data_IF_521396562682
#
_entry.id   IF_521396562682
#
_cell.length_a   1.000
_cell.length_b   1.000
_cell.length_c   1.000
_cell.angle_alpha   90.00
_cell.angle_beta   90.00
_cell.angle_gamma   90.00
#
_symmetry.space_group_name_H-M   'P 1'
#
loop_
_entity.id
_entity.type
_entity.pdbx_description
1 polymer ?
#
# COMPACT_ATOMS: atom_id res chain seq x y z
N UNK A 1 -7.21 0.70 30.04
CA UNK A 1 -6.62 1.59 28.64
C UNK A 1 -6.80 2.11 27.79
N UNK A 2 -7.58 3.68 28.37
CA UNK A 2 -8.56 4.30 27.04
C UNK A 2 -7.79 4.28 25.76
N UNK A 3 -8.96 3.81 24.68
CA UNK A 3 -7.97 4.43 23.14
C UNK A 3 -7.65 5.78 23.34
N UNK A 4 -6.41 5.94 22.95
CA UNK A 4 -6.19 7.56 22.51
C UNK A 4 -7.05 7.67 21.25
N UNK A 5 -7.95 8.49 21.38
CA UNK A 5 -8.74 9.18 20.09
C UNK A 5 -8.01 9.92 19.24
N UNK A 6 -7.38 8.60 17.77
CA UNK A 6 -6.33 9.93 16.98
C UNK A 6 -6.86 10.93 16.52
N UNK A 7 -6.82 11.82 16.51
CA UNK A 7 -7.64 12.87 15.73
C UNK A 7 -6.55 13.08 14.45
N UNK A 8 -6.73 12.30 13.42
CA UNK A 8 -6.37 13.10 12.09
C UNK A 8 -6.58 14.34 11.56
N UNK A 9 -5.91 14.59 10.77
CA UNK A 9 -5.95 16.12 10.77
C UNK A 9 -7.17 16.13 10.28
N UNK A 10 -8.11 17.10 11.47
CA UNK A 10 -9.62 17.01 11.55
C UNK A 10 -10.00 16.66 9.90
N UNK A 11 -10.79 15.83 9.69
CA UNK A 11 -11.33 16.01 8.07
C UNK A 11 -10.96 14.81 7.34
N UNK A 12 -9.99 13.98 7.51
CA UNK A 12 -9.57 12.96 6.11
C UNK A 12 -9.92 12.08 6.00
N UNK A 13 -10.03 11.21 7.42
CA UNK A 13 -10.65 10.33 7.08
C UNK A 13 -11.48 10.17 8.20
N UNK A 14 -13.11 10.54 7.95
CA UNK A 14 -14.03 9.58 8.57
C UNK A 14 -14.66 8.54 8.72
N UNK A 15 -14.82 7.60 9.47
CA UNK A 15 -15.19 6.30 9.50
C UNK A 15 -15.31 5.44 8.15
N UNK A 16 -13.92 5.62 7.76
CA UNK A 16 -13.30 5.02 6.45
C UNK A 16 -13.41 5.72 5.00
N UNK A 17 -14.09 6.41 5.40
CA UNK A 17 -14.68 7.50 3.94
C UNK A 17 -13.10 8.63 3.80
N UNK A 18 -13.11 8.85 2.85
CA UNK A 18 -11.89 10.47 2.28
C UNK A 18 -13.08 11.23 2.00
N UNK A 19 -12.96 12.72 2.59
CA UNK A 19 -13.38 13.62 2.01
C UNK A 19 -12.67 14.29 0.57
N UNK A 20 -13.44 14.76 -0.38
CA UNK A 20 -13.20 15.22 -1.51
C UNK A 20 -12.99 16.71 -1.61
N UNK A 21 -11.80 17.61 -1.28
CA UNK A 21 -12.11 18.75 -1.66
C UNK A 21 -12.74 19.02 -3.28
N UNK A 22 -12.38 18.19 -4.17
CA UNK A 22 -12.90 18.33 -5.87
C UNK A 22 -13.81 17.19 -5.99
N UNK A 23 -15.35 17.39 -5.89
CA UNK A 23 -15.83 16.30 -6.49
C UNK A 23 -15.23 15.63 -7.99
N UNK A 24 -15.67 14.19 -7.84
CA UNK A 24 -15.35 13.21 -8.72
C UNK A 24 -16.14 13.26 -9.96
N UNK A 25 -17.31 13.03 -9.38
CA UNK A 25 -18.66 13.39 -10.42
C UNK A 25 -19.80 14.09 -9.42
N UNK A 26 -20.76 14.74 -10.42
CA UNK A 26 -22.13 15.15 -9.71
C UNK A 26 -22.61 14.45 -8.37
N UNK A 27 -22.50 14.84 -7.23
CA UNK A 27 -22.66 13.82 -6.47
C UNK A 27 -22.04 12.83 -5.82
N UNK A 28 -20.63 12.69 -6.36
CA UNK A 28 -19.62 12.37 -5.36
C UNK A 28 -18.88 13.27 -4.51
N UNK A 29 -18.82 13.57 -3.89
CA UNK A 29 -17.91 14.15 -2.67
C UNK A 29 -17.39 13.45 -1.95
N UNK A 30 -17.56 12.18 -1.56
CA UNK A 30 -16.58 11.28 -0.63
C UNK A 30 -16.98 10.11 -0.84
N UNK A 31 -15.36 8.92 -1.29
CA UNK A 31 -15.26 8.11 -1.29
C UNK A 31 -14.52 7.27 -0.25
N UNK A 32 -15.09 6.04 -0.01
CA UNK A 32 -14.70 5.08 0.71
C UNK A 32 -12.87 4.68 0.83
N UNK A 33 -12.26 4.30 1.27
CA UNK A 33 -11.11 4.68 1.05
C UNK A 33 -10.58 3.17 0.84
N UNK A 34 -11.44 2.01 0.95
CA UNK A 34 -10.79 0.65 0.62
C UNK A 34 -11.66 -0.26 -0.48
N UNK A 35 -12.64 0.49 -0.85
CA UNK A 35 -13.90 -0.19 -1.89
C UNK A 35 -13.96 0.53 -3.37
N UNK A 36 -13.33 0.29 -4.47
CA UNK A 36 -11.56 -0.17 -4.39
C UNK A 36 -10.95 1.00 -3.17
N UNK A 37 -10.05 0.79 -3.08
CA UNK A 37 -8.35 1.41 -2.34
C UNK A 37 -8.71 3.10 -3.72
N UNK A 38 -8.66 4.26 -2.90
CA UNK A 38 -8.65 5.30 -3.41
C UNK A 38 -7.92 5.18 -4.82
N UNK A 39 -6.34 4.96 -4.31
CA UNK A 39 -4.69 4.99 -5.32
C UNK A 39 -5.15 4.00 -6.46
N UNK A 40 -6.05 2.87 -6.20
CA UNK A 40 -6.83 2.04 -7.25
C UNK A 40 -7.37 2.96 -8.76
N UNK A 41 -8.70 3.35 -7.48
CA UNK A 41 -10.14 4.12 -8.39
C UNK A 41 -9.21 5.11 -8.90
N UNK A 42 -8.47 6.21 -8.35
CA UNK A 42 -7.47 7.31 -9.41
C UNK A 42 -6.84 6.50 -10.68
N UNK A 43 -6.08 5.40 -10.33
CA UNK A 43 -5.32 4.31 -11.43
C UNK A 43 -6.13 4.42 -12.28
N UNK A 44 -7.37 3.79 -12.11
CA UNK A 44 -8.50 4.14 -13.63
C UNK A 44 -8.72 4.98 -14.14
N UNK A 45 -9.26 6.21 -13.16
CA UNK A 45 -9.92 7.65 -13.64
C UNK A 45 -9.06 8.15 -14.34
N UNK A 46 -7.35 8.07 -13.61
CA UNK A 46 -6.05 9.06 -14.72
C UNK A 46 -5.60 7.98 -16.30
N UNK A 47 -6.58 6.70 -16.07
CA UNK A 47 -6.28 5.99 -17.24
C UNK A 47 -4.67 5.06 -16.66
N UNK A 48 -4.25 5.14 -15.64
CA UNK A 48 -3.06 4.61 -15.82
C UNK A 48 -3.07 3.10 -15.32
N UNK A 49 -4.33 2.88 -14.95
CA UNK A 49 -5.20 1.45 -15.01
C UNK A 49 -5.82 1.25 -16.12
N UNK A 50 -5.70 0.23 -16.73
CA UNK A 50 -7.35 -0.35 -17.48
C UNK A 50 -8.25 -1.04 -16.79
N UNK A 51 -7.48 -1.39 -15.50
CA UNK A 51 -8.74 -2.45 -14.79
C UNK A 51 -8.23 -2.19 -13.23
N UNK A 52 -9.10 -2.04 -12.42
CA UNK A 52 -8.64 -2.17 -11.05
C UNK A 52 -9.56 -3.37 -10.64
N UNK A 53 -9.46 -4.29 -9.21
CA UNK A 53 -10.29 -4.60 -8.35
C UNK A 53 -10.32 -4.56 -6.81
N UNK A 54 -11.83 -4.70 -6.23
CA UNK A 54 -11.55 -5.04 -5.04
C UNK A 54 -12.42 -5.88 -4.36
N UNK A 55 -12.61 -6.63 -3.26
CA UNK A 55 -13.16 -7.56 -2.52
C UNK A 55 -14.46 -6.69 -1.93
N UNK A 56 -15.48 -6.72 -2.44
CA UNK A 56 -16.60 -6.59 -1.70
C UNK A 56 -17.37 -7.54 -1.06
N UNK A 57 -18.20 -7.45 0.18
CA UNK A 57 -19.72 -7.71 0.60
C UNK A 57 -20.53 -7.76 -0.28
N UNK A 58 -21.81 -8.79 -0.54
CA UNK A 58 -22.67 -8.51 -1.19
C UNK A 58 -23.74 -7.39 -1.40
N UNK A 59 -23.93 -7.20 0.34
CA UNK A 59 -24.62 -5.53 0.54
C UNK A 59 -23.68 -4.03 0.32
N UNK A 60 -22.68 -4.30 0.40
CA UNK A 60 -21.84 -3.29 0.09
C UNK A 60 -22.09 -3.21 -1.76
N UNK A 61 -22.14 -4.23 -2.89
CA UNK A 61 -22.29 -3.85 -3.78
C UNK A 61 -23.03 -3.27 -4.43
N UNK A 62 -24.23 -2.54 -3.80
CA UNK A 62 -25.02 -1.95 -4.13
C UNK A 62 -24.53 -0.41 -4.30
N UNK A 63 -23.76 -0.37 -3.07
CA UNK A 63 -23.26 0.92 -3.04
C UNK A 63 -21.59 1.20 -3.94
N UNK A 64 -20.75 0.58 -4.09
CA UNK A 64 -19.88 0.08 -5.34
C UNK A 64 -20.60 0.19 -6.88
N UNK A 65 -21.63 -0.65 -6.97
CA UNK A 65 -22.30 -0.23 -8.65
C UNK A 65 -22.97 1.14 -8.48
N UNK A 66 -23.26 1.52 -7.61
CA UNK A 66 -23.89 3.18 -7.32
C UNK A 66 -22.63 4.10 -8.13
N UNK A 67 -21.46 4.32 -7.22
CA UNK A 67 -20.28 4.83 -7.42
C UNK A 67 -19.66 4.43 -8.83
N UNK A 68 -19.41 3.25 -8.89
CA UNK A 68 -19.63 3.07 -10.52
C UNK A 68 -19.88 3.69 -11.77
N UNK A 69 -21.67 4.06 -11.50
CA UNK A 69 -22.77 4.53 -12.71
C UNK A 69 -22.38 6.14 -12.58
N UNK A 70 -22.20 6.43 -11.08
CA UNK A 70 -21.99 8.30 -10.91
C UNK A 70 -20.06 8.55 -12.12
N UNK A 71 -19.79 7.40 -11.91
CA UNK A 71 -17.80 7.79 -12.24
C UNK A 71 -17.65 7.15 -14.00
N UNK A 72 -19.09 7.00 -14.19
CA UNK A 72 -19.29 6.02 -15.69
C UNK A 72 -17.98 5.15 -15.78
N UNK A 73 -17.92 4.50 -14.81
CA UNK A 73 -17.34 3.14 -15.08
C UNK A 73 -18.21 1.98 -15.46
N UNK A 74 -17.70 0.62 -15.50
CA UNK A 74 -18.06 -0.54 -15.94
C UNK A 74 -17.06 -1.29 -15.00
N UNK A 75 -18.31 -2.39 -13.94
CA UNK A 75 -17.91 -3.24 -13.49
C UNK A 75 -18.36 -5.00 -13.91
N UNK A 76 -17.70 -5.49 -13.07
CA UNK A 76 -17.77 -7.35 -13.88
C UNK A 76 -17.59 -7.93 -12.33
N UNK A 77 -18.52 -8.48 -11.99
CA UNK A 77 -17.99 -9.48 -11.05
C UNK A 77 -17.64 -10.97 -11.32
N UNK A 78 -15.84 -11.18 -11.52
CA UNK A 78 -15.06 -11.91 -11.75
C UNK A 78 -15.78 -13.89 -11.61
N UNK A 79 -15.94 -13.69 -10.42
CA UNK A 79 -16.47 -15.06 -10.12
C UNK A 79 -17.45 -15.35 -10.79
N UNK A 80 -18.47 -14.78 -10.41
CA UNK A 80 -20.11 -14.76 -11.27
C UNK A 80 -19.90 -15.20 -13.29
N UNK A 81 -18.73 -14.30 -13.46
CA UNK A 81 -18.47 -14.70 -14.96
C UNK A 81 -17.84 -15.88 -15.64
N UNK A 82 -17.31 -16.30 -14.40
CA UNK A 82 -16.14 -17.39 -14.53
C UNK A 82 -16.57 -18.76 -13.97
N UNK A 83 -18.15 -18.72 -13.03
CA UNK A 83 -18.34 -19.83 -12.92
C UNK A 83 -17.42 -20.48 -11.63
N UNK A 84 -16.40 -19.80 -10.78
CA UNK A 84 -15.42 -19.71 -10.45
C UNK A 84 -15.19 -19.21 -9.11
N UNK A 85 -15.28 -19.95 -7.76
CA UNK A 85 -14.85 -18.88 -6.83
C UNK A 85 -13.36 -18.70 -6.39
N UNK A 86 -13.16 -17.60 -6.22
CA UNK A 86 -11.92 -16.77 -6.12
C UNK A 86 -11.22 -16.97 -4.53
N UNK A 87 -10.02 -17.13 -4.45
CA UNK A 87 -9.12 -17.15 -3.24
C UNK A 87 -8.80 -15.36 -2.53
N UNK A 88 -10.17 -15.05 -1.41
CA UNK A 88 -10.51 -14.11 -0.90
C UNK A 88 -10.13 -14.40 0.63
N UNK A 89 -9.41 -13.06 1.38
CA UNK A 89 -9.32 -13.08 2.41
C UNK A 89 -10.32 -13.45 3.08
N UNK A 90 -11.48 -13.11 3.03
CA UNK A 90 -12.91 -13.44 3.15
C UNK A 90 -13.74 -14.29 2.57
N UNK A 91 -14.26 -15.45 3.05
CA UNK A 91 -14.82 -16.54 1.61
C UNK A 91 -16.57 -15.61 1.14
N UNK A 92 -16.83 -15.04 2.25
CA UNK A 92 -18.08 -13.90 1.77
C UNK A 92 -18.06 -12.98 0.74
N UNK A 93 -16.99 -12.89 0.67
CA UNK A 93 -16.46 -11.30 -0.39
C UNK A 93 -16.15 -11.63 -1.85
N UNK A 94 -17.62 -11.06 -2.63
CA UNK A 94 -17.13 -10.88 -4.23
C UNK A 94 -15.72 -10.58 -4.74
N UNK A 95 -14.90 -10.78 -5.80
CA UNK A 95 -14.28 -9.85 -6.46
C UNK A 95 -15.01 -9.51 -7.97
N UNK A 96 -14.98 -8.02 -7.58
CA UNK A 96 -15.52 -6.55 -8.25
C UNK A 96 -14.11 -6.26 -8.97
N UNK A 97 -14.31 -6.32 -10.59
CA UNK A 97 -13.32 -5.77 -11.27
C UNK A 97 -14.05 -4.53 -12.18
N UNK A 98 -13.72 -3.51 -11.52
CA UNK A 98 -13.88 -1.97 -12.24
C UNK A 98 -12.59 -1.24 -13.43
N UNK A 99 -13.27 -0.83 -14.59
CA UNK A 99 -12.72 0.15 -15.46
C UNK A 99 -13.51 0.57 -16.47
N UNK A 100 -12.81 1.56 -17.57
CA UNK A 100 -13.90 1.92 -18.37
C UNK A 100 -13.99 1.26 -19.70
N UNK A 101 -14.01 0.13 -19.39
CA UNK A 101 -14.17 -0.48 -20.73
C UNK A 101 -14.31 -1.87 -20.36
N UNK A 102 -15.70 -2.48 -21.04
CA UNK A 102 -16.39 -3.83 -20.23
C UNK A 102 -15.47 -5.01 -21.09
N UNK A 103 -14.79 -4.92 -22.36
CA UNK A 103 -13.81 -5.98 -22.69
C UNK A 103 -12.70 -6.19 -22.40
N UNK A 104 -11.71 -5.32 -22.03
CA UNK A 104 -10.77 -5.05 -20.75
C UNK A 104 -10.83 -5.82 -19.57
N UNK A 105 -12.13 -5.68 -18.39
CA UNK A 105 -12.75 -6.16 -17.50
C UNK A 105 -12.96 -7.64 -17.97
N UNK A 106 -13.27 -8.41 -19.05
CA UNK A 106 -13.46 -9.40 -19.50
C UNK A 106 -12.30 -10.30 -19.46
N UNK A 107 -11.44 -9.56 -20.16
CA UNK A 107 -9.74 -10.05 -20.59
C UNK A 107 -9.21 -10.61 -19.26
N UNK A 108 -9.37 -9.33 -18.43
CA UNK A 108 -9.04 -9.66 -16.76
C UNK A 108 -9.18 -10.40 -15.76
N UNK A 109 -10.64 -10.65 -16.05
CA UNK A 109 -11.09 -11.35 -15.29
C UNK A 109 -10.83 -13.09 -15.70
N UNK A 110 -10.85 -13.35 -17.03
CA UNK A 110 -9.79 -14.85 -17.72
C UNK A 110 -8.47 -14.65 -17.30
N UNK A 111 -7.70 -13.73 -17.54
CA UNK A 111 -6.43 -13.63 -17.02
C UNK A 111 -6.16 -14.15 -15.07
N UNK A 112 -6.80 -13.60 -14.64
CA UNK A 112 -7.17 -14.19 -13.71
C UNK A 112 -7.41 -15.44 -12.77
N UNK A 113 -8.13 -16.06 -14.05
CA UNK A 113 -8.18 -17.63 -13.52
C UNK A 113 -6.97 -18.23 -14.11
N UNK A 114 -5.41 -17.66 -14.73
CA UNK A 114 -4.97 -18.30 -15.68
C UNK A 114 -3.35 -17.68 -14.81
N UNK A 115 -2.84 -17.33 -14.46
CA UNK A 115 -1.47 -16.84 -13.47
C UNK A 115 -1.83 -15.33 -12.83
N UNK A 116 -1.36 -15.03 -12.07
CA UNK A 116 -0.78 -13.56 -11.22
C UNK A 116 0.01 -12.76 -12.43
N UNK A 117 0.74 -13.45 -13.51
CA UNK A 117 1.44 -12.77 -14.09
C UNK A 117 0.37 -12.41 -15.29
N UNK A 118 -0.09 -13.19 -15.95
CA UNK A 118 -1.28 -12.70 -16.54
C UNK A 118 -1.94 -11.58 -16.48
N UNK A 119 -2.71 -11.82 -14.88
CA UNK A 119 -3.51 -10.53 -14.35
C UNK A 119 -3.07 -9.54 -14.08
N UNK A 120 -1.65 -9.10 -14.05
CA UNK A 120 -1.15 -8.28 -13.37
C UNK A 120 -0.67 -7.02 -14.28
N UNK A 121 -0.64 -8.43 -16.03
CA UNK A 121 -0.33 -7.22 -17.26
C UNK A 121 -1.72 -6.35 -17.35
N UNK A 122 -3.05 -6.80 -17.45
CA UNK A 122 -4.49 -6.66 -17.40
C UNK A 122 -4.88 -5.54 -16.47
N UNK A 123 -3.94 -5.76 -15.32
CA UNK A 123 -4.12 -4.79 -14.12
C UNK A 123 -3.38 -3.39 -14.66
N UNK A 124 -2.31 -3.50 -15.55
CA UNK A 124 -1.60 -2.54 -16.11
C UNK A 124 -0.52 -2.06 -15.45
N UNK A 125 -0.39 -3.08 -14.43
CA UNK A 125 0.99 -2.75 -13.68
C UNK A 125 2.23 -2.65 -15.00
N UNK A 126 3.41 -2.16 -14.42
CA UNK A 126 4.95 -2.67 -15.53
C UNK A 126 5.47 -3.64 -15.72
N UNK A 127 5.23 -3.78 -16.97
CA UNK A 127 5.84 -5.53 -17.13
C UNK A 127 7.16 -5.68 -16.31
N UNK A 128 8.10 -4.90 -16.49
CA UNK A 128 9.24 -5.28 -15.66
C UNK A 128 9.04 -5.32 -14.32
N UNK A 129 7.94 -4.95 -13.80
CA UNK A 129 7.12 -5.47 -11.92
C UNK A 129 6.24 -6.66 -12.39
N UNK A 130 6.04 -6.83 -12.48
CA UNK A 130 5.27 -8.10 -12.87
C UNK A 130 6.34 -9.43 -13.58
N UNK A 131 7.32 -9.56 -14.22
CA UNK A 131 8.38 -10.22 -14.47
C UNK A 131 8.92 -10.74 -12.84
N UNK A 132 9.53 -9.09 -12.47
CA UNK A 132 9.86 -9.44 -11.07
C UNK A 132 9.48 -10.25 -9.82
N UNK A 133 7.95 -9.62 -10.16
CA UNK A 133 6.85 -9.99 -9.11
C UNK A 133 6.83 -11.87 -8.94
N UNK A 134 6.64 -12.25 -10.54
CA UNK A 134 6.56 -13.82 -11.03
C UNK A 134 7.31 -14.05 -10.56
N UNK A 135 8.73 -14.08 -10.78
CA UNK A 135 10.31 -14.53 -10.19
C UNK A 135 10.50 -14.86 -8.80
N UNK A 136 9.71 -13.53 -8.48
CA UNK A 136 9.75 -13.93 -6.52
C UNK A 136 8.47 -14.78 -6.20
N UNK A 137 7.42 -14.80 -6.84
CA UNK A 137 6.38 -15.35 -6.35
C UNK A 137 6.49 -17.14 -6.20
N UNK A 138 7.68 -17.46 -7.67
CA UNK A 138 7.94 -18.82 -7.79
C UNK A 138 8.88 -19.24 -6.90
N UNK A 139 9.59 -18.38 -6.12
CA UNK A 139 11.02 -18.91 -5.41
C UNK A 139 10.73 -18.13 -3.77
N UNK A 140 9.48 -17.93 -3.34
CA UNK A 140 9.52 -17.23 -2.34
C UNK A 140 9.88 -17.75 -0.69
N UNK A 141 11.45 -17.05 -0.68
CA UNK A 141 12.51 -17.02 -0.13
C UNK A 141 12.95 -16.28 1.35
N UNK A 142 12.31 -14.92 0.69
CA UNK A 142 12.39 -14.04 1.42
C UNK A 142 11.50 -12.64 1.12
N UNK A 143 10.76 -12.05 1.86
CA UNK A 143 10.23 -10.54 2.07
C UNK A 143 9.98 -9.94 0.60
N UNK A 144 8.96 -9.33 -0.03
CA UNK A 144 9.11 -8.98 -1.20
C UNK A 144 9.47 -7.04 -0.77
N UNK A 145 9.29 -6.88 0.20
CA UNK A 145 9.98 -5.53 0.42
C UNK A 145 11.82 -5.59 0.43
N UNK A 146 12.00 -6.81 1.27
CA UNK A 146 13.41 -6.87 0.96
C UNK A 146 14.27 -7.59 -0.40
N UNK A 147 13.37 -8.01 -1.38
CA UNK A 147 13.66 -8.31 -2.81
C UNK A 147 13.97 -7.37 -3.60
N UNK A 148 12.94 -6.24 -3.23
CA UNK A 148 12.43 -5.19 -4.35
C UNK A 148 13.83 -3.99 -3.35
N UNK A 149 14.24 -3.77 -2.34
CA UNK A 149 15.46 -2.83 -1.97
C UNK A 149 16.30 -3.66 -2.72
N UNK A 150 17.03 -5.35 -2.61
CA UNK A 150 18.11 -5.57 -3.40
C UNK A 150 18.18 -5.30 -4.71
N UNK A 151 17.21 -5.46 -5.03
CA UNK A 151 16.75 -4.83 -6.61
C UNK A 151 17.23 -3.49 -7.00
N UNK A 152 17.33 -2.45 -6.06
CA UNK A 152 17.25 -0.75 -6.02
C UNK A 152 18.84 -0.67 -6.20
N UNK A 153 19.36 -0.23 -7.29
CA UNK A 153 20.91 0.05 -7.77
C UNK A 153 20.85 1.82 -6.95
N UNK A 154 21.78 1.92 -6.97
CA UNK A 154 21.98 3.68 -6.78
C UNK A 154 22.11 4.07 -5.07
N UNK A 155 23.00 4.88 -4.66
CA UNK A 155 22.53 5.64 -3.32
C UNK A 155 21.71 6.51 -3.13
N UNK A 156 21.53 7.18 -2.06
CA UNK A 156 20.26 8.17 -1.82
C UNK A 156 18.82 7.74 -1.54
N UNK A 157 17.73 9.08 -1.49
CA UNK A 157 16.81 8.65 -1.22
C UNK A 157 16.04 7.99 -2.24
N UNK A 158 14.80 6.99 -1.77
CA UNK A 158 13.70 6.58 -2.63
C UNK A 158 12.41 7.46 -2.92
N UNK A 159 11.56 6.98 -3.52
CA UNK A 159 10.50 7.54 -3.79
C UNK A 159 9.45 6.88 -3.15
N UNK A 160 8.77 7.93 -2.42
CA UNK A 160 8.32 7.28 -1.44
C UNK A 160 6.97 6.91 -1.77
N UNK A 161 6.33 7.47 -2.80
CA UNK A 161 5.20 6.70 -3.47
C UNK A 161 5.53 5.48 -3.88
N UNK A 162 6.40 4.73 -3.99
CA UNK A 162 6.92 3.17 -4.64
C UNK A 162 7.14 2.63 -2.95
N UNK A 163 7.29 3.36 -1.94
CA UNK A 163 6.98 2.41 -0.70
C UNK A 163 6.20 1.35 -0.31
N UNK A 164 6.18 0.11 -0.30
CA UNK A 164 5.34 -0.19 -0.49
C UNK A 164 5.19 -1.72 1.04
N UNK A 165 5.84 -0.99 1.97
CA UNK A 165 6.06 -1.81 3.52
C UNK A 165 4.47 -1.67 4.08
N UNK A 166 3.51 -1.24 4.20
CA UNK A 166 2.30 -0.96 4.29
C UNK A 166 1.10 -2.02 3.25
N UNK A 167 1.78 -2.09 2.16
CA UNK A 167 0.96 -2.65 0.85
C UNK A 167 1.36 -4.76 2.06
N UNK A 168 0.44 -4.82 2.05
CA UNK A 168 0.23 -6.06 2.59
C UNK A 168 -0.28 -6.99 1.47
N UNK A 169 -0.92 -6.25 0.26
CA UNK A 169 -1.47 -7.68 -0.39
C UNK A 169 -0.17 -8.14 -1.45
N UNK A 170 -1.01 -9.42 -1.61
CA UNK A 170 0.41 -10.39 -2.33
C UNK A 170 1.61 -11.07 -1.76
N UNK A 171 1.78 -10.31 -0.51
CA UNK A 171 3.17 -10.66 1.25
C UNK A 171 2.40 -11.47 1.94
N UNK A 172 1.34 -11.44 2.30
CA UNK A 172 0.35 -12.59 3.16
C UNK A 172 0.27 -14.04 2.43
N UNK A 173 0.90 -14.96 3.35
CA UNK A 173 0.62 -16.46 3.01
C UNK A 173 -0.52 -17.00 3.33
N UNK A 174 -1.83 -16.36 3.63
CA UNK A 174 -3.27 -17.16 4.29
C UNK A 174 -3.18 -18.49 4.31
N UNK A 175 -2.43 -19.33 3.59
CA UNK A 175 -2.35 -20.78 4.09
C UNK A 175 -1.42 -21.03 5.44
N UNK A 176 -0.86 -19.94 5.77
CA UNK A 176 0.65 -20.43 6.97
C UNK A 176 0.14 -19.67 8.21
N UNK A 177 -0.50 -20.69 9.00
CA UNK A 177 -1.14 -20.35 10.42
C UNK A 177 -0.48 -19.22 11.23
N UNK A 178 0.92 -19.35 10.82
CA UNK A 178 1.67 -18.10 11.90
C UNK A 178 2.05 -17.06 11.09
N UNK A 179 1.34 -16.62 9.76
CA UNK A 179 1.66 -15.50 9.26
C UNK A 179 -0.51 -14.96 9.25
N UNK A 180 -0.89 -15.58 9.55
CA UNK A 180 -2.16 -15.29 9.69
C UNK A 180 -2.63 -14.61 11.25
N UNK A 181 -1.45 -15.30 12.30
CA UNK A 181 -1.86 -15.41 13.68
C UNK A 181 -0.71 -13.79 13.85
N UNK A 182 0.24 -13.81 13.02
CA UNK A 182 1.06 -12.72 13.21
C UNK A 182 0.21 -11.32 12.14
N UNK A 183 -0.54 -11.48 11.49
CA UNK A 183 -1.30 -9.90 10.45
C UNK A 183 -2.21 -9.77 12.03
N UNK A 184 -2.98 -11.03 12.47
CA UNK A 184 -4.30 -10.50 13.24
C UNK A 184 -3.50 -9.67 14.55
N UNK A 185 -2.09 -9.98 15.12
CA UNK A 185 -1.50 -9.25 16.24
C UNK A 185 -1.43 -7.99 15.57
N UNK A 186 -0.68 -7.73 14.51
CA UNK A 186 -0.68 -6.48 14.32
C UNK A 186 -1.75 -5.61 14.09
N UNK A 187 -2.78 -5.81 13.56
CA UNK A 187 -3.87 -5.33 13.30
C UNK A 187 -4.28 -4.73 14.54
N UNK A 188 -4.26 -5.89 15.55
CA UNK A 188 -5.00 -5.27 16.71
C UNK A 188 -3.97 -3.87 17.93
N UNK A 189 -2.43 -4.47 17.28
CA UNK A 189 -1.92 -3.28 17.76
C UNK A 189 -1.97 -2.10 16.99
N UNK A 190 -2.59 -2.22 16.08
CA UNK A 190 -2.66 -0.67 14.53
C UNK A 190 -4.09 0.03 14.65
N UNK A 191 -5.46 -1.07 15.69
CA UNK A 191 -6.62 -0.46 16.07
C UNK A 191 -6.87 0.95 15.50
N UNK A 192 -7.54 1.31 14.26
CA UNK A 192 -7.69 2.56 14.21
C UNK A 192 -7.27 3.19 13.25
N UNK A 193 -5.92 2.40 12.89
CA UNK A 193 -5.06 2.85 11.63
C UNK A 193 -5.58 2.12 10.56
N UNK A 194 -5.77 2.37 9.50
CA UNK A 194 -6.14 1.15 7.97
C UNK A 194 -4.46 1.49 7.41
N UNK A 195 -4.08 0.29 7.57
CA UNK A 195 -2.40 0.48 6.74
C UNK A 195 -2.60 -0.60 5.54
N UNK A 196 -3.17 -1.73 5.73
CA UNK A 196 -3.50 -2.33 5.17
C UNK A 196 -3.18 -1.67 3.48
N UNK A 197 -4.22 -0.54 2.95
CA UNK A 197 -4.59 0.42 2.15
C UNK A 197 -3.76 1.37 1.48
N UNK A 198 -2.78 1.41 2.32
CA UNK A 198 -1.71 2.75 2.68
C UNK A 198 -0.36 2.60 1.67
N UNK A 199 -1.03 2.76 0.07
CA UNK A 199 -0.15 2.70 -1.05
C UNK A 199 -0.16 3.70 -2.03
N UNK A 200 0.49 4.06 -2.48
CA UNK A 200 0.32 5.17 -4.58
C UNK A 200 -0.11 4.15 -5.27
N UNK A 201 0.77 3.27 -5.38
CA UNK A 201 0.93 2.22 -6.49
C UNK A 201 0.34 0.94 -5.75
N UNK A 202 -0.58 0.09 -6.31
CA UNK A 202 -1.42 -1.22 -5.64
C UNK A 202 -0.38 -2.65 -5.35
N UNK A 203 1.05 -2.27 -6.89
CA UNK A 203 1.58 -3.15 -7.20
C UNK A 203 2.76 -3.22 -6.37
N UNK A 204 4.13 -3.90 -6.32
CA UNK A 204 5.01 -4.47 -5.83
C UNK A 204 5.78 -3.77 -7.05
N UNK A 205 6.44 -2.76 -7.42
CA UNK A 205 7.40 -2.35 -7.38
C UNK A 205 9.02 -3.12 -8.31
N UNK A 206 9.86 -3.30 -9.16
CA UNK A 206 10.78 -4.25 -9.45
C UNK A 206 12.03 -3.42 -8.63
N UNK A 207 12.00 -2.81 -8.22
CA UNK A 207 12.80 -1.00 -7.31
C UNK A 207 12.52 -0.40 -7.21
N UNK A 208 12.83 -0.18 -6.13
CA UNK A 208 12.45 1.81 -5.40
C UNK A 208 12.95 2.57 -6.73
N UNK A 209 13.44 2.99 -7.52
CA UNK A 209 14.01 3.66 -8.78
C UNK A 209 13.34 3.19 -9.85
N UNK A 210 12.35 2.36 -10.29
CA UNK A 210 11.51 1.81 -11.25
C UNK A 210 10.92 3.26 -12.31
N UNK A 211 11.27 3.29 -13.20
CA UNK A 211 11.13 4.16 -13.79
C UNK A 211 9.51 4.19 -14.32
N UNK A 212 9.15 3.54 -15.13
CA UNK A 212 8.02 3.10 -15.19
C UNK A 212 6.71 3.18 -13.63
N UNK A 213 7.21 2.77 -13.09
CA UNK A 213 6.17 2.93 -12.16
C UNK A 213 6.22 4.48 -11.02
N UNK A 214 7.56 4.89 -11.22
CA UNK A 214 7.76 6.41 -10.58
C UNK A 214 6.48 7.23 -11.82
N UNK A 215 6.86 7.31 -12.79
CA UNK A 215 5.95 7.57 -13.77
C UNK A 215 4.04 7.36 -13.45
N UNK A 216 3.66 6.17 -13.37
CA UNK A 216 2.27 6.08 -12.82
C UNK A 216 2.10 6.73 -11.27
N UNK A 217 2.69 6.84 -10.86
CA UNK A 217 2.33 6.65 -9.48
C UNK A 217 2.43 8.41 -9.09
N UNK A 218 3.40 9.19 -10.19
CA UNK A 218 3.37 10.55 -9.85
C UNK A 218 2.29 11.19 -10.53
N UNK A 219 1.34 10.04 -11.54
CA UNK A 219 -0.07 10.95 -12.07
C UNK A 219 -1.22 10.56 -10.99
N UNK A 220 -0.67 9.11 -10.44
CA UNK A 220 -1.97 8.73 -9.30
C UNK A 220 -1.90 9.70 -8.05
N UNK A 221 -0.65 9.46 -7.97
CA UNK A 221 -0.87 10.60 -6.59
C UNK A 221 -1.31 12.04 -7.01
N UNK A 222 -1.09 12.93 -8.02
CA UNK A 222 -1.06 14.28 -8.10
C UNK A 222 -2.62 14.51 -8.45
N UNK A 223 -3.35 13.15 -8.75
CA UNK A 223 -4.81 13.14 -8.98
C UNK A 223 -5.48 13.28 -7.46
N UNK A 224 -4.84 12.56 -6.38
CA UNK A 224 -5.16 12.64 -5.15
C UNK A 224 -4.87 14.17 -4.32
N UNK A 225 -3.85 14.32 -5.11
CA UNK A 225 -3.70 15.81 -4.12
C UNK A 225 -4.85 16.75 -4.86
N UNK A 226 -4.92 16.49 -5.79
CA UNK A 226 -6.18 17.38 -6.36
C UNK A 226 -7.04 17.11 -5.84
N UNK A 227 -8.02 16.20 -5.93
CA UNK A 227 -9.60 16.16 -5.70
C UNK A 227 -9.22 15.47 -3.64
N UNK A 228 -8.43 15.18 -2.93
CA UNK A 228 -8.55 14.93 -1.61
C UNK A 228 -7.24 15.30 -0.66
N UNK A 229 -6.65 16.49 -0.73
CA UNK A 229 -5.07 17.16 -0.18
C UNK A 229 -4.68 16.16 0.89
N UNK A 230 -5.69 16.80 2.02
CA UNK A 230 -5.52 16.10 3.24
C UNK A 230 -5.27 14.52 3.66
N UNK A 231 -6.32 13.83 2.73
CA UNK A 231 -5.91 12.39 2.14
C UNK A 231 -4.49 11.89 1.97
N UNK A 232 -4.04 12.62 0.88
CA UNK A 232 -3.03 12.87 0.26
C UNK A 232 -1.45 13.21 1.14
N UNK A 233 -1.82 14.33 1.72
CA UNK A 233 -1.02 15.15 3.04
C UNK A 233 -0.43 13.21 4.13
N UNK A 234 -1.54 13.09 4.66
CA UNK A 234 -1.94 11.89 5.55
C UNK A 234 -0.98 11.07 5.17
N UNK A 235 -1.24 10.61 3.66
CA UNK A 235 -0.64 8.99 2.70
C UNK A 235 0.86 9.42 2.92
N UNK A 236 1.15 10.95 2.15
CA UNK A 236 2.58 11.99 2.41
C UNK A 236 3.32 11.00 3.63
N UNK A 237 2.55 11.42 4.14
CA UNK A 237 3.16 11.61 6.18
C UNK A 237 3.27 10.49 6.30
N UNK A 238 2.56 9.03 5.94
CA UNK A 238 2.71 7.90 6.30
C UNK A 238 4.12 7.43 5.47
N UNK A 239 4.18 7.47 3.92
CA UNK A 239 5.07 6.68 3.39
C UNK A 239 6.13 7.58 3.21
N UNK A 240 6.51 8.37 3.41
CA UNK A 240 7.47 9.91 3.18
C UNK A 240 8.53 9.96 4.08
N UNK A 241 8.84 8.24 4.63
CA UNK A 241 9.53 8.28 6.40
C UNK A 241 10.82 6.70 5.90
N UNK A 242 11.61 8.13 6.83
CA UNK A 242 12.77 6.50 6.81
C UNK A 242 12.39 5.26 7.70
N UNK A 243 12.29 4.66 6.96
CA UNK A 243 12.18 3.00 7.49
C UNK A 243 13.01 2.04 7.87
N UNK A 244 13.31 1.48 9.08
CA UNK A 244 13.93 -0.01 9.28
C UNK A 244 13.25 -1.09 9.27
N UNK A 245 14.03 -1.79 8.20
CA UNK A 245 12.63 -2.85 7.80
C UNK A 245 13.55 -4.21 8.28
N UNK A 246 12.92 -5.27 8.96
CA UNK A 246 13.57 -6.25 9.23
C UNK A 246 12.28 -7.65 8.72
N UNK A 247 11.39 -7.43 8.37
CA UNK A 247 10.74 -8.08 7.77
C UNK A 247 9.17 -7.48 7.92
N UNK A 248 7.98 -8.32 7.07
CA UNK A 248 6.84 -7.69 7.11
C UNK A 248 5.77 -7.11 8.30
N UNK A 249 6.23 -8.03 9.04
CA UNK A 249 5.44 -7.22 10.42
C UNK A 249 6.67 -6.51 11.55
N UNK A 250 7.77 -6.56 11.09
CA UNK A 250 8.75 -6.15 11.99
C UNK A 250 9.81 -5.18 11.29
N UNK A 251 9.40 -3.94 11.43
CA UNK A 251 9.60 -2.68 10.84
C UNK A 251 9.85 -1.66 11.70
N UNK A 252 10.40 -0.25 11.82
CA UNK A 252 9.95 0.91 12.55
C UNK A 252 10.07 2.16 11.60
N UNK A 253 8.91 2.70 11.38
CA UNK A 253 8.99 4.62 10.72
C UNK A 253 9.40 5.37 11.87
N UNK A 254 10.89 5.93 11.38
CA UNK A 254 11.18 7.06 11.92
C UNK A 254 10.28 8.51 11.59
N UNK A 255 10.83 9.30 12.56
CA UNK A 255 10.42 10.85 12.48
C UNK A 255 9.05 11.20 13.17
N UNK A 256 8.65 12.32 13.75
CA UNK A 256 7.33 12.81 14.29
C UNK A 256 6.29 12.18 13.72
N UNK A 257 6.24 12.46 12.17
CA UNK A 257 4.55 11.75 11.88
C UNK A 257 3.59 10.79 12.41
N UNK A 258 2.26 11.37 12.61
CA UNK A 258 1.33 11.23 13.12
C UNK A 258 0.49 10.07 11.95
N UNK A 259 -0.22 8.87 11.90
CA UNK A 259 0.25 8.08 13.58
C UNK A 259 1.75 7.28 13.99
N UNK A 260 1.94 6.80 14.82
CA UNK A 260 3.10 5.92 15.40
C UNK A 260 2.64 4.22 15.24
N UNK A 261 3.03 3.94 13.92
CA UNK A 261 2.45 2.48 13.45
C UNK A 261 3.30 1.95 14.06
N UNK A 262 2.82 0.65 15.25
CA UNK A 262 2.97 -0.78 16.02
C UNK A 262 3.22 -1.57 15.39
N UNK A 263 4.57 -1.87 14.77
CA UNK A 263 5.25 -3.28 14.32
C UNK A 263 5.31 -4.46 15.40
N UNK A 264 5.18 -5.57 15.11
CA UNK A 264 6.04 -6.90 16.05
C UNK A 264 7.38 -6.52 16.57
N UNK A 265 7.88 -5.76 16.76
CA UNK A 265 9.13 -5.30 17.35
C UNK A 265 9.30 -6.00 18.90
N UNK A 266 9.76 -6.48 19.14
CA UNK A 266 10.12 -6.43 21.13
C UNK A 266 10.25 -5.38 21.73
N UNK A 267 9.56 -5.20 23.13
CA UNK A 267 9.69 -3.72 23.86
C UNK A 267 10.61 -2.96 23.87
N UNK A 268 12.11 -3.94 24.11
CA UNK A 268 13.20 -3.24 24.02
C UNK A 268 13.81 -2.65 22.70
N UNK A 269 13.48 -3.24 21.48
CA UNK A 269 13.67 -2.69 20.44
C UNK A 269 13.00 -1.44 20.01
N UNK A 270 11.65 -1.30 20.38
CA UNK A 270 10.59 -0.35 20.06
C UNK A 270 10.92 1.03 20.98
N UNK A 271 11.17 0.75 22.29
CA UNK A 271 11.53 1.74 23.43
C UNK A 271 13.41 2.32 22.82
N UNK A 272 14.31 1.55 22.26
CA UNK A 272 15.13 1.83 21.75
C UNK A 272 14.93 3.08 20.60
N UNK A 273 14.06 2.63 19.46
CA UNK A 273 13.69 3.65 18.31
C UNK A 273 12.90 4.57 18.53
N UNK A 274 12.34 4.50 19.24
CA UNK A 274 11.41 5.52 19.87
C UNK A 274 12.18 6.86 20.47
N UNK A 275 13.18 6.78 20.71
CA UNK A 275 14.32 7.79 21.23
C UNK A 275 15.21 8.43 19.81
N UNK A 276 14.71 7.69 19.17
CA UNK A 276 15.66 7.90 17.51
C UNK A 276 14.36 8.68 16.25
N UNK A 277 15.44 9.66 16.54
CA UNK A 277 15.51 10.89 15.40
C UNK A 277 15.27 10.47 13.80
N UNK A 278 16.74 9.44 13.61
CA UNK A 278 16.83 9.40 12.67
C UNK A 278 18.13 8.54 12.38
N UNK A 279 18.16 7.55 11.32
CA UNK A 279 19.37 6.24 10.82
C UNK A 279 20.12 6.77 9.78
N UNK A 280 20.98 6.31 9.65
CA UNK A 280 21.79 6.51 8.72
C UNK A 280 22.46 4.80 8.44
N UNK A 281 22.83 4.70 7.17
CA UNK A 281 23.69 3.44 6.96
C UNK A 281 25.29 3.50 7.16
N UNK A 282 25.65 2.62 7.91
CA UNK A 282 27.70 3.02 8.67
C UNK A 282 27.80 1.76 8.34
N UNK A 283 29.31 1.21 8.80
CA UNK A 283 30.17 0.41 8.61
C UNK A 283 29.56 -0.40 9.42
N UNK A 284 29.13 -1.30 9.19
CA UNK A 284 28.77 -2.54 10.16
C UNK A 284 26.83 -2.75 10.68
N UNK A 285 26.33 -1.68 9.47
CA UNK A 285 24.96 -2.12 9.76
C UNK A 285 24.09 -0.60 9.51
N UNK A 286 23.21 -0.52 10.48
CA UNK A 286 22.27 0.58 10.64
C UNK A 286 22.98 1.88 12.01
N UNK A 287 23.40 2.38 11.86
CA UNK A 287 23.63 3.53 13.29
C UNK A 287 21.99 4.27 13.33
N UNK A 288 22.09 4.54 14.62
CA UNK A 288 20.68 5.14 14.95
C UNK A 288 21.52 6.12 15.63
N UNK A 289 20.77 7.24 15.47
CA UNK A 289 20.77 8.82 15.66
C UNK A 289 19.84 9.68 16.35
N UNK A 290 19.88 9.85 17.82
CA UNK A 290 19.15 10.56 18.78
C UNK A 290 20.09 11.96 19.59
N UNK A 291 18.93 12.66 20.15
CA UNK A 291 19.69 13.75 21.00
C UNK A 291 20.27 12.93 22.21
N UNK A 292 21.67 13.31 22.20
CA UNK A 292 22.12 13.20 23.21
C UNK A 292 22.98 12.04 23.35
N UNK A 293 22.49 10.75 22.66
CA UNK A 293 22.76 9.22 22.87
C UNK A 293 24.17 8.54 22.21
N UNK A 294 24.50 7.80 22.35
CA UNK A 294 25.07 6.77 21.46
C UNK A 294 24.96 6.40 20.47
N UNK A 295 25.76 6.14 19.67
CA UNK A 295 25.20 5.33 18.65
C UNK A 295 25.59 3.99 18.65
N UNK A 296 24.17 3.73 18.12
CA UNK A 296 23.61 2.74 18.43
C UNK A 296 23.53 1.84 16.89
N UNK A 297 24.54 0.75 16.97
CA UNK A 297 24.11 -0.01 15.85
C UNK A 297 23.46 -0.94 15.83
N UNK A 298 22.05 -0.95 14.72
CA UNK A 298 21.72 -2.23 14.68
C UNK A 298 22.04 -3.40 14.17
N UNK A 299 21.37 -4.57 14.47
CA UNK A 299 21.97 -5.48 13.81
C UNK A 299 22.04 -5.86 11.97
N UNK A 300 22.87 -6.26 11.36
CA UNK A 300 23.40 -6.22 9.97
C UNK A 300 21.96 -6.62 8.91
N UNK A 301 21.08 -7.28 9.67
CA UNK A 301 19.82 -7.67 8.78
C UNK A 301 19.21 -7.25 8.64
N UNK A 302 19.03 -6.05 9.28
CA UNK A 302 17.99 -3.87 9.24
C UNK A 302 18.32 -3.68 8.36
N UNK A 303 16.88 -3.62 7.60
CA UNK A 303 17.50 -2.28 6.31
C UNK A 303 17.08 -1.35 6.51
N UNK A 304 17.83 -0.39 5.86
CA UNK A 304 17.44 1.49 6.45
C UNK A 304 16.91 1.86 4.61
N UNK A 305 15.45 1.91 4.72
CA UNK A 305 15.04 2.35 3.51
C UNK A 305 14.30 3.88 3.99
N UNK A 306 15.38 4.93 3.05
CA UNK A 306 14.74 6.03 3.16
C UNK A 306 14.03 6.51 2.16
N UNK A 307 12.59 6.92 2.10
CA UNK A 307 11.67 7.50 1.86
C UNK A 307 11.74 8.90 1.65
N UNK A 308 12.61 9.64 2.21
CA UNK A 308 11.96 10.85 3.09
C UNK A 308 12.21 11.68 1.70
N UNK A 309 10.84 12.58 1.52
CA UNK A 309 10.80 13.86 0.14
C UNK A 309 11.78 14.68 0.56
N UNK A 310 12.53 15.08 -0.73
CA UNK A 310 13.45 15.91 -0.99
C UNK A 310 13.13 17.55 -0.62
N UNK A 311 12.13 17.48 -0.57
CA UNK A 311 11.21 19.15 -0.65
C UNK A 311 11.35 19.62 0.97
N UNK A 312 12.27 18.45 1.79
CA UNK A 312 11.69 18.75 3.37
C UNK A 312 13.57 19.97 3.60
N UNK A 313 13.85 20.32 3.06
CA UNK A 313 15.08 21.33 3.36
C UNK A 313 14.32 22.78 3.00
N UNK A 314 13.51 23.04 4.20
CA UNK A 314 12.99 24.45 4.35
C UNK A 314 13.72 24.70 6.00
#
# INVERSE_FOLDING_TARGET
MSAANFSAPSGALSGGRISLARPLAPGVSAIDANDPTFSDLAGVLTGMKPVTYTDCFPEQFRRLAGLCRKLKLEYLLAEDYLAKAGHHFNNQKKMVLIGKNKTKLIAAAKAWAVSPSAWGTFLGYPACCVKKYSAWSDGKKEDLVRATARNTRGAGRLDFRLNNVWNYFSRMNFNDPADRAAYAAFLDRNQGLDLASSHVVSWHPCSYRCPASVKKADTIFSFMERHAPDYAELLRGLLARQVIFWDKFRYAALGPALPRVRSLLDAKTDALLAACGTAARGRGGVKLAGPGKKQLLLPKEALLLDFRDQASRS
#
